data_IF_645916939527
#
_entry.id   IF_645916939527
#
_cell.length_a   1.000
_cell.length_b   1.000
_cell.length_c   1.000
_cell.angle_alpha   90.00
_cell.angle_beta   90.00
_cell.angle_gamma   90.00
#
_symmetry.space_group_name_H-M   'P 1'
#
loop_
_entity.id
_entity.type
_entity.pdbx_description
1 polymer ?
#
# COMPACT_ATOMS: atom_id res chain seq x y z
N UNK A 1 -31.26 -15.66 -24.31
CA UNK A 1 -32.02 -14.40 -23.70
C UNK A 1 -31.46 -14.32 -22.39
N UNK A 2 -30.36 -13.43 -22.14
CA UNK A 2 -30.20 -12.94 -20.98
C UNK A 2 -30.89 -11.83 -19.96
N UNK A 3 -32.06 -12.06 -19.30
CA UNK A 3 -32.57 -10.85 -18.45
C UNK A 3 -31.45 -10.19 -17.73
N UNK A 4 -31.07 -9.44 -18.34
CA UNK A 4 -30.26 -8.63 -17.63
C UNK A 4 -30.95 -7.74 -16.54
N UNK A 5 -30.95 -8.18 -15.48
CA UNK A 5 -31.84 -7.60 -14.39
C UNK A 5 -30.75 -6.76 -13.28
N UNK A 6 -30.60 -5.68 -13.87
CA UNK A 6 -29.67 -4.25 -13.44
C UNK A 6 -29.86 -4.52 -12.28
N UNK A 7 -29.39 -5.53 -10.97
CA UNK A 7 -29.37 -5.08 -9.57
C UNK A 7 -28.13 -4.14 -9.74
N UNK A 8 -28.31 -3.02 -8.46
CA UNK A 8 -27.72 -2.04 -8.49
C UNK A 8 -26.59 -2.84 -7.45
N UNK A 9 -25.20 -2.30 -8.62
CA UNK A 9 -24.20 -3.27 -7.34
C UNK A 9 -23.72 -3.05 -6.15
N UNK A 10 -23.48 -3.38 -4.80
CA UNK A 10 -23.57 -3.27 -3.72
C UNK A 10 -22.25 -2.81 -3.63
N UNK A 11 -22.07 -1.78 -2.57
CA UNK A 11 -20.54 -1.17 -2.50
C UNK A 11 -19.86 -2.27 -1.95
N UNK A 12 -18.53 -2.71 -2.34
CA UNK A 12 -17.69 -3.37 -1.80
C UNK A 12 -16.95 -3.26 -0.65
N UNK A 13 -16.10 -3.87 0.21
CA UNK A 13 -15.38 -4.03 1.57
C UNK A 13 -14.40 -4.18 1.13
N UNK A 14 -13.15 -3.43 1.99
CA UNK A 14 -11.61 -3.66 1.54
C UNK A 14 -11.43 -4.83 1.76
N UNK A 15 -10.58 -5.62 1.38
CA UNK A 15 -9.88 -7.20 1.63
C UNK A 15 -8.95 -7.41 2.28
N UNK A 16 -7.45 -6.34 1.65
CA UNK A 16 -6.51 -5.95 2.36
C UNK A 16 -6.14 -4.49 2.70
N UNK A 17 -5.01 -4.79 3.16
CA UNK A 17 -3.86 -3.07 3.17
C UNK A 17 -2.74 -3.15 3.06
N UNK A 18 -1.92 -2.52 2.27
CA UNK A 18 -0.10 -2.76 2.67
C UNK A 18 -0.03 -0.90 2.81
N UNK A 19 0.88 -1.33 3.75
CA UNK A 19 1.63 0.32 4.06
C UNK A 19 2.55 0.75 3.02
N UNK A 20 2.32 1.81 2.23
CA UNK A 20 3.42 2.53 1.35
C UNK A 20 4.46 3.55 2.31
N UNK A 21 6.07 3.33 1.57
CA UNK A 21 7.00 3.93 2.48
C UNK A 21 7.45 5.24 1.12
N UNK A 22 7.47 6.45 1.69
CA UNK A 22 8.50 7.33 0.71
C UNK A 22 9.31 7.38 1.02
N UNK A 23 10.75 7.18 -0.33
CA UNK A 23 12.33 7.42 0.00
C UNK A 23 12.57 8.50 -0.80
N UNK A 24 13.56 9.68 -0.66
CA UNK A 24 13.73 10.42 -1.62
C UNK A 24 14.89 10.13 -2.40
N UNK A 25 15.28 10.06 -3.38
CA UNK A 25 15.97 9.47 -4.47
C UNK A 25 17.19 10.71 -4.35
N UNK A 26 18.38 10.36 -4.31
CA UNK A 26 19.44 11.24 -3.88
C UNK A 26 20.43 11.54 -5.04
N UNK A 27 19.58 11.15 -6.15
CA UNK A 27 20.18 11.19 -7.25
C UNK A 27 19.17 12.76 -8.24
N UNK A 28 17.96 12.47 -7.33
CA UNK A 28 17.21 13.48 -8.60
C UNK A 28 16.08 14.35 -7.99
N UNK A 29 16.00 13.50 -6.47
CA UNK A 29 14.93 14.46 -5.70
C UNK A 29 13.56 14.00 -5.82
N UNK A 30 13.65 13.18 -6.37
CA UNK A 30 11.81 12.11 -6.28
C UNK A 30 11.90 11.56 -5.42
N UNK A 31 10.85 11.34 -4.96
CA UNK A 31 10.03 10.73 -3.89
C UNK A 31 9.84 9.18 -5.03
N UNK A 32 9.97 8.19 -4.19
CA UNK A 32 10.29 6.83 -4.63
C UNK A 32 9.41 6.15 -3.88
N UNK A 33 8.25 5.60 -3.63
CA UNK A 33 7.16 5.22 -3.31
C UNK A 33 7.35 3.19 -2.96
N UNK A 34 7.76 2.96 -1.86
CA UNK A 34 7.41 1.48 -1.98
C UNK A 34 6.84 0.92 -0.86
N UNK A 35 6.53 -0.64 -1.00
CA UNK A 35 5.25 -0.90 -0.30
C UNK A 35 6.43 -2.14 0.80
N UNK A 36 5.99 -1.57 1.79
CA UNK A 36 6.61 -1.94 3.37
C UNK A 36 8.09 -2.52 2.93
N UNK A 37 8.90 -2.37 2.60
CA UNK A 37 10.54 -3.25 2.94
C UNK A 37 10.86 -3.40 3.91
N UNK A 38 11.26 -4.28 4.06
CA UNK A 38 11.24 -5.00 5.57
C UNK A 38 12.64 -5.79 5.32
N UNK A 39 13.38 -5.48 4.39
CA UNK A 39 15.12 -6.28 4.79
C UNK A 39 16.05 -4.86 3.59
N UNK A 40 16.50 -4.89 3.78
CA UNK A 40 17.84 -4.16 3.06
C UNK A 40 17.73 -4.48 2.13
N UNK A 41 17.99 -3.57 0.90
CA UNK A 41 17.53 -3.33 -0.64
C UNK A 41 18.16 -2.22 -1.44
N UNK A 42 18.06 -2.63 -2.58
CA UNK A 42 18.11 -1.63 -3.44
C UNK A 42 16.77 -0.74 -4.14
N UNK A 43 16.43 0.80 -3.63
CA UNK A 43 15.49 0.47 -4.65
C UNK A 43 15.70 1.50 -5.80
N UNK A 44 14.37 1.75 -7.24
CA UNK A 44 15.03 1.63 -8.32
C UNK A 44 14.60 3.00 -8.33
N UNK A 45 15.00 4.06 -8.90
CA UNK A 45 14.19 5.30 -9.16
C UNK A 45 13.37 5.56 -10.33
N UNK A 46 12.15 5.34 -10.35
CA UNK A 46 10.94 5.78 -11.47
C UNK A 46 11.51 6.77 -12.48
N UNK A 47 11.96 7.94 -12.01
CA UNK A 47 12.67 9.24 -12.85
C UNK A 47 14.07 8.90 -13.57
N UNK A 48 15.53 8.42 -12.51
CA UNK A 48 16.04 8.39 -13.25
C UNK A 48 16.92 7.60 -13.07
N UNK A 49 16.70 6.52 -12.93
CA UNK A 49 16.96 4.87 -13.03
C UNK A 49 17.76 4.32 -12.31
N UNK A 50 18.58 5.23 -11.53
CA UNK A 50 19.78 5.69 -10.82
C UNK A 50 19.17 4.09 -9.52
N UNK A 51 19.65 2.99 -9.17
CA UNK A 51 19.55 2.42 -7.82
C UNK A 51 19.96 2.88 -6.65
N UNK A 52 19.55 3.08 -5.57
CA UNK A 52 20.37 3.39 -4.38
C UNK A 52 19.91 2.20 -3.05
N UNK A 53 20.49 2.56 -2.08
CA UNK A 53 20.46 1.94 -0.76
C UNK A 53 19.45 2.07 0.09
N UNK A 54 18.10 1.55 0.32
CA UNK A 54 17.40 1.90 1.10
C UNK A 54 17.52 1.55 2.78
N UNK A 55 17.16 1.97 3.71
CA UNK A 55 16.98 1.54 5.04
C UNK A 55 15.45 0.79 5.19
N UNK A 56 15.74 -0.13 5.69
CA UNK A 56 14.59 -0.80 5.85
C UNK A 56 13.24 -0.43 6.36
N UNK A 57 12.20 -0.94 6.70
CA UNK A 57 11.52 -0.76 7.70
C UNK A 57 10.75 -1.65 8.67
N UNK A 58 10.75 -1.29 9.86
CA UNK A 58 10.26 -2.55 10.77
C UNK A 58 9.53 -3.55 10.71
N UNK A 59 9.52 -4.30 10.79
CA UNK A 59 8.39 -5.60 10.38
C UNK A 59 7.34 -5.42 11.05
N UNK A 60 7.98 -5.63 12.87
CA UNK A 60 6.58 -5.71 13.81
C UNK A 60 6.25 -4.48 13.60
N UNK A 61 5.95 -3.07 13.49
CA UNK A 61 5.40 -1.79 12.96
C UNK A 61 4.60 -2.29 11.75
N UNK A 62 5.36 -2.53 10.89
CA UNK A 62 3.73 -2.90 9.54
C UNK A 62 3.22 -4.02 10.27
N UNK A 63 3.28 -5.33 10.84
CA UNK A 63 2.58 -6.30 11.22
C UNK A 63 1.21 -5.86 11.97
N UNK A 64 1.95 -4.63 13.52
CA UNK A 64 0.73 -4.45 14.08
C UNK A 64 -0.53 -3.68 13.52
N UNK A 65 0.47 -3.12 12.37
CA UNK A 65 -1.03 -1.47 12.12
C UNK A 65 -1.69 -2.79 11.05
N UNK A 66 -1.40 -3.58 10.50
CA UNK A 66 -1.87 -5.01 9.44
C UNK A 66 -2.81 -5.41 10.77
N UNK A 67 -2.32 -5.95 11.62
CA UNK A 67 -3.15 -6.38 12.06
C UNK A 67 -4.27 -5.53 13.21
N UNK A 68 -3.79 -4.37 13.72
CA UNK A 68 -5.38 -3.38 14.11
C UNK A 68 -6.49 -3.15 13.54
N UNK A 69 -5.74 -3.39 11.78
CA UNK A 69 -6.83 -2.43 10.93
C UNK A 69 -7.75 -3.99 10.27
N UNK A 70 -7.73 -5.02 10.99
CA UNK A 70 -8.02 -6.54 10.63
C UNK A 70 -7.86 -6.34 8.89
N UNK A 71 -6.44 -6.63 8.62
CA UNK A 71 -6.00 -6.39 7.42
C UNK A 71 -6.79 -5.23 6.52
N UNK A 72 -7.27 -3.83 7.02
CA UNK A 72 -7.83 -3.39 6.08
C UNK A 72 -9.26 -3.67 6.18
N UNK A 73 -9.87 -4.30 6.86
CA UNK A 73 -11.74 -4.84 6.29
C UNK A 73 -11.89 -3.79 7.81
N UNK A 74 -11.15 -3.59 8.94
CA UNK A 74 -11.66 -2.76 10.13
C UNK A 74 -11.39 -0.67 9.82
N UNK A 75 -10.78 -0.35 8.32
CA UNK A 75 -10.55 0.80 8.02
C UNK A 75 -11.92 1.59 7.11
N UNK A 76 -13.40 0.93 7.18
CA UNK A 76 -14.19 1.06 6.50
C UNK A 76 -14.92 2.42 7.49
N UNK A 77 -15.27 3.41 6.74
CA UNK A 77 -15.97 4.62 7.46
C UNK A 77 -17.25 4.17 7.73
N UNK A 78 -17.53 4.28 9.63
CA UNK A 78 -18.22 4.15 10.09
C UNK A 78 -19.71 4.65 9.74
N UNK A 79 -19.65 5.52 8.87
CA UNK A 79 -20.99 6.19 8.58
C UNK A 79 -21.60 5.86 7.23
N UNK A 80 -20.63 5.03 6.32
CA UNK A 80 -20.59 3.66 5.55
C UNK A 80 -21.70 2.58 5.68
N UNK A 81 -21.53 2.05 7.35
CA UNK A 81 -22.11 0.51 7.57
C UNK A 81 -23.40 1.04 7.92
#
# INVERSE_FOLDING_TARGET
MMSQSSRPVEPVRPDGVELVFFYQCPFCNRTVPLIAPTQPSMAQCDSCMQPFPIVPVDERTVRYLKVMLDNGRAAVDPDFV
#
